data_IF_072405827412
#
_entry.id   IF_072405827412
#
_cell.length_a   1.000
_cell.length_b   1.000
_cell.length_c   1.000
_cell.angle_alpha   90.00
_cell.angle_beta   90.00
_cell.angle_gamma   90.00
#
_symmetry.space_group_name_H-M   'P 1'
#
loop_
_entity.id
_entity.type
_entity.pdbx_description
1 polymer ?
#
# COMPACT_ATOMS: atom_id res chain seq x y z
N UNK A 1 50.93 -26.47 42.66
CA UNK A 1 49.17 -26.31 41.78
C UNK A 1 48.76 -24.91 42.37
N UNK A 2 48.74 -24.40 40.60
CA UNK A 2 48.21 -22.91 40.27
C UNK A 2 46.91 -23.47 39.87
N UNK A 3 45.89 -22.56 40.52
CA UNK A 3 44.34 -22.32 40.38
C UNK A 3 44.53 -21.88 39.03
N UNK A 4 43.36 -22.62 37.92
CA UNK A 4 42.93 -21.28 36.54
C UNK A 4 41.86 -21.04 37.60
N UNK A 5 42.07 -19.88 37.27
CA UNK A 5 40.39 -18.91 37.28
C UNK A 5 39.68 -18.89 35.90
N UNK A 6 38.60 -19.57 35.70
CA UNK A 6 37.69 -19.65 34.66
C UNK A 6 37.28 -18.20 34.78
N UNK A 7 37.33 -17.40 33.94
CA UNK A 7 36.39 -16.08 33.97
C UNK A 7 35.39 -16.64 32.84
N UNK A 8 34.67 -16.97 32.94
CA UNK A 8 33.37 -16.88 32.11
C UNK A 8 32.50 -15.58 31.82
N UNK A 9 33.35 -15.45 30.40
CA UNK A 9 32.63 -13.80 29.79
C UNK A 9 31.05 -14.31 29.21
N UNK A 10 29.64 -13.66 29.87
CA UNK A 10 28.65 -14.10 29.60
C UNK A 10 28.47 -12.60 28.91
N UNK A 11 28.49 -13.03 27.32
CA UNK A 11 28.31 -12.16 25.88
C UNK A 11 26.94 -12.24 26.37
N UNK A 12 26.38 -10.51 26.68
CA UNK A 12 24.33 -9.98 26.42
C UNK A 12 24.43 -10.33 24.92
N UNK A 13 23.52 -11.63 24.41
CA UNK A 13 22.95 -11.19 23.20
C UNK A 13 22.12 -10.16 23.11
N UNK A 14 22.04 -9.22 22.53
CA UNK A 14 21.34 -8.67 22.27
C UNK A 14 20.60 -8.63 21.75
N UNK A 15 19.11 -9.42 22.12
CA UNK A 15 18.12 -9.69 21.44
C UNK A 15 17.36 -8.36 21.03
N UNK A 16 18.12 -8.28 19.66
CA UNK A 16 17.12 -7.35 19.04
C UNK A 16 15.77 -7.52 18.81
N UNK A 17 14.58 -6.95 19.13
CA UNK A 17 12.99 -7.51 19.02
C UNK A 17 12.99 -7.72 17.69
N UNK A 18 13.24 -8.99 17.40
CA UNK A 18 12.37 -9.31 16.13
C UNK A 18 10.77 -8.85 16.15
N UNK A 19 11.24 -7.62 14.96
CA UNK A 19 10.01 -6.81 14.89
C UNK A 19 8.45 -7.78 14.25
N UNK A 20 7.97 -7.77 15.06
CA UNK A 20 6.36 -8.89 14.74
C UNK A 20 6.13 -7.79 13.87
N UNK A 21 6.40 -8.71 12.58
CA UNK A 21 5.32 -7.88 11.29
C UNK A 21 3.93 -8.66 11.52
N UNK A 22 3.05 -7.49 11.59
CA UNK A 22 1.66 -7.66 11.60
C UNK A 22 1.42 -8.81 10.34
N UNK A 23 1.60 -9.00 9.87
CA UNK A 23 1.17 -10.79 9.41
C UNK A 23 1.70 -11.86 9.95
N UNK A 24 0.23 -12.52 10.29
CA UNK A 24 0.80 -13.67 11.05
C UNK A 24 0.18 -14.88 10.43
N UNK A 25 1.21 -15.54 10.11
CA UNK A 25 0.80 -17.01 9.27
C UNK A 25 -0.29 -17.88 9.61
N UNK A 26 0.43 -18.04 11.02
CA UNK A 26 -0.41 -18.92 11.82
C UNK A 26 -1.77 -18.18 12.36
N UNK A 27 -2.62 -17.04 12.18
CA UNK A 27 -3.61 -16.31 12.55
C UNK A 27 -4.56 -16.17 11.20
N UNK A 28 -5.83 -15.80 12.04
CA UNK A 28 -6.97 -16.23 10.88
C UNK A 28 -7.91 -14.80 11.17
N UNK A 29 -7.22 -13.66 11.60
CA UNK A 29 -7.68 -12.76 12.33
C UNK A 29 -7.07 -11.34 11.50
N UNK A 30 -6.03 -11.97 10.96
CA UNK A 30 -5.35 -11.35 9.54
C UNK A 30 -6.23 -9.95 9.06
N UNK A 31 -5.88 -8.32 9.06
CA UNK A 31 -6.47 -7.37 8.39
C UNK A 31 -5.80 -6.75 7.33
N UNK A 32 -5.91 -7.11 6.01
CA UNK A 32 -5.12 -6.02 4.86
C UNK A 32 -5.93 -5.14 4.35
N UNK A 33 -5.41 -4.14 4.30
CA UNK A 33 -6.07 -2.79 3.23
C UNK A 33 -5.32 -2.27 2.40
N UNK A 34 -5.91 -2.04 1.09
CA UNK A 34 -5.03 -1.50 0.32
C UNK A 34 -4.77 0.10 0.36
N UNK A 35 -3.93 0.71 0.36
CA UNK A 35 -3.74 2.16 0.53
C UNK A 35 -3.05 2.95 -0.86
N UNK A 36 -3.34 4.00 -1.42
CA UNK A 36 -2.62 4.50 -2.10
C UNK A 36 -3.65 5.25 -3.40
N UNK A 37 -4.61 4.49 -3.57
CA UNK A 37 -5.77 5.20 -4.64
C UNK A 37 -6.85 5.87 -4.60
N UNK A 38 -6.99 6.21 -3.26
CA UNK A 38 -7.74 7.39 -3.05
C UNK A 38 -9.23 7.12 -3.58
N UNK A 39 -9.87 5.67 -3.40
CA UNK A 39 -11.03 5.26 -3.93
C UNK A 39 -11.96 6.22 -3.66
N UNK A 40 -13.00 6.57 -4.53
CA UNK A 40 -14.43 7.24 -4.48
C UNK A 40 -13.89 8.69 -4.46
N UNK A 41 -12.99 9.30 -4.68
CA UNK A 41 -12.07 10.53 -4.19
C UNK A 41 -12.62 11.05 -2.86
N UNK A 42 -12.55 10.61 -1.87
CA UNK A 42 -13.04 10.95 -0.50
C UNK A 42 -11.85 11.79 0.31
N UNK A 43 -10.81 11.78 -0.28
CA UNK A 43 -9.06 12.29 0.73
C UNK A 43 -8.65 10.79 1.03
N UNK A 44 -7.25 11.17 0.53
CA UNK A 44 -6.68 9.86 1.57
C UNK A 44 -5.46 10.77 1.94
N UNK A 45 -5.51 9.98 3.29
CA UNK A 45 -3.86 10.89 4.22
C UNK A 45 -2.53 9.93 3.80
N UNK A 46 -1.75 10.38 4.73
CA UNK A 46 -0.37 9.87 4.16
C UNK A 46 -0.05 8.12 5.48
N UNK A 47 0.71 7.93 4.73
CA UNK A 47 0.60 6.05 5.12
C UNK A 47 0.50 6.11 6.60
N UNK A 48 1.67 6.82 7.21
CA UNK A 48 2.20 6.61 8.62
C UNK A 48 0.49 6.96 9.78
N UNK A 49 -0.47 7.56 9.21
CA UNK A 49 -1.34 8.57 9.74
C UNK A 49 -2.00 7.10 9.63
N UNK A 50 -2.28 6.32 9.09
CA UNK A 50 -3.11 5.03 9.17
C UNK A 50 -2.06 4.04 9.71
N UNK A 51 -1.20 3.82 10.01
CA UNK A 51 -0.37 2.62 10.30
C UNK A 51 -0.33 3.49 11.84
N UNK A 52 -0.99 4.90 12.45
CA UNK A 52 -0.81 5.30 13.78
C UNK A 52 -2.23 5.17 14.00
N UNK A 53 -3.26 5.32 13.38
CA UNK A 53 -4.86 5.40 13.89
C UNK A 53 -5.33 3.89 13.39
N UNK A 54 -4.83 3.06 12.76
CA UNK A 54 -5.76 2.00 12.58
C UNK A 54 -4.51 0.72 13.62
N UNK A 55 -4.80 0.54 14.21
CA UNK A 55 -3.90 -0.28 15.43
C UNK A 55 -4.39 -1.67 15.03
N UNK A 56 -5.28 -1.45 14.42
CA UNK A 56 -5.81 -3.22 14.18
C UNK A 56 -5.65 -3.81 13.21
N UNK A 57 -5.46 -2.67 11.53
CA UNK A 57 -4.57 -2.98 10.36
C UNK A 57 -3.43 -4.02 10.38
N UNK A 58 -2.98 -5.05 10.12
CA UNK A 58 -1.98 -5.86 10.10
C UNK A 58 -0.96 -5.80 8.84
N UNK A 59 -1.24 -5.40 7.73
CA UNK A 59 -1.08 -4.91 6.11
C UNK A 59 -1.91 -4.30 5.63
N UNK A 60 -0.71 -2.87 5.08
CA UNK A 60 -0.98 -2.63 4.08
C UNK A 60 -0.25 -3.24 2.90
N UNK A 61 -0.91 -2.61 1.92
CA UNK A 61 -0.63 -3.02 0.47
C UNK A 61 -0.83 -1.48 -0.41
N UNK A 62 0.71 -0.71 -0.85
CA UNK A 62 0.83 0.62 -1.41
C UNK A 62 -0.04 -0.02 -2.97
N UNK A 63 -0.63 0.63 -3.35
CA UNK A 63 -1.48 0.56 -4.36
C UNK A 63 -1.21 2.02 -5.68
N UNK A 64 -0.70 2.02 -6.59
CA UNK A 64 -0.05 0.50 -7.10
C UNK A 64 0.75 1.29 -8.37
N UNK A 65 1.86 0.07 -8.35
CA UNK A 65 3.04 -0.52 -9.43
C UNK A 65 2.05 -0.43 -10.67
N UNK A 66 1.22 0.37 -11.41
CA UNK A 66 0.66 0.25 -11.76
C UNK A 66 1.05 -0.20 -13.81
N UNK A 67 2.06 -0.42 -13.48
CA UNK A 67 2.57 -1.12 -14.68
C UNK A 67 4.22 -0.97 -14.47
N UNK A 68 4.74 -2.20 -15.19
CA UNK A 68 5.59 -2.84 -14.84
C UNK A 68 6.56 -2.80 -16.16
N UNK A 69 6.14 -2.93 -17.40
CA UNK A 69 6.94 -2.44 -18.36
C UNK A 69 7.45 -0.87 -19.00
N UNK A 70 6.23 0.33 -17.97
CA UNK A 70 6.53 1.07 -18.70
C UNK A 70 6.97 2.58 -17.37
N UNK A 71 7.04 1.32 -16.24
CA UNK A 71 7.59 2.03 -14.58
C UNK A 71 6.64 3.29 -14.28
N UNK A 72 4.86 2.55 -14.51
CA UNK A 72 3.92 3.74 -13.70
C UNK A 72 3.39 3.71 -12.01
N UNK A 73 3.67 4.22 -11.37
CA UNK A 73 3.51 4.70 -10.12
C UNK A 73 2.72 5.40 -10.07
N UNK A 74 1.38 5.52 -9.32
CA UNK A 74 0.34 5.99 -8.59
C UNK A 74 -0.06 5.63 -7.37
N UNK A 75 0.23 6.83 -7.14
CA UNK A 75 -0.32 7.11 -5.46
C UNK A 75 -1.42 7.87 -5.25
N UNK A 76 -2.35 8.40 -6.53
CA UNK A 76 -3.20 9.30 -6.28
C UNK A 76 -3.33 10.79 -5.84
N UNK A 77 -4.02 11.06 -4.75
CA UNK A 77 -3.59 12.67 -4.20
C UNK A 77 -2.18 12.55 -3.38
N UNK A 78 -1.70 11.80 -2.93
CA UNK A 78 -0.39 11.49 -2.43
C UNK A 78 0.84 11.49 -3.18
N UNK A 79 0.62 11.13 -4.32
CA UNK A 79 1.67 10.94 -5.38
C UNK A 79 1.95 12.41 -6.13
N UNK A 80 1.05 13.84 -5.78
CA UNK A 80 1.09 14.82 -5.93
C UNK A 80 2.08 15.71 -5.28
N UNK A 81 2.93 15.17 -4.23
CA UNK A 81 4.05 15.27 -2.98
C UNK A 81 5.23 14.70 -3.36
N UNK A 82 5.38 13.72 -4.42
CA UNK A 82 6.55 12.92 -5.08
C UNK A 82 7.33 13.76 -6.37
N UNK A 83 8.46 13.60 -6.74
CA UNK A 83 8.78 14.17 -8.23
C UNK A 83 8.73 12.82 -9.30
N UNK A 84 8.58 13.38 -10.42
CA UNK A 84 9.14 12.13 -11.83
C UNK A 84 10.77 11.84 -11.75
N UNK A 85 11.02 10.80 -12.02
CA UNK A 85 12.81 10.46 -12.47
C UNK A 85 12.88 10.58 -13.77
N UNK A 86 13.95 11.26 -13.58
CA UNK A 86 14.32 11.60 -15.32
C UNK A 86 14.46 10.98 -16.08
N UNK A 87 14.64 9.65 -16.22
CA UNK A 87 14.96 8.63 -17.04
C UNK A 87 13.53 7.41 -16.84
N UNK A 88 12.96 7.91 -15.95
CA UNK A 88 11.67 7.14 -16.12
C UNK A 88 10.51 8.42 -15.58
N UNK A 89 9.73 8.70 -16.45
CA UNK A 89 8.85 9.90 -16.02
C UNK A 89 7.46 9.66 -15.37
N UNK A 90 7.17 7.92 -15.69
CA UNK A 90 5.78 7.55 -14.79
C UNK A 90 6.23 7.25 -13.57
N UNK A 91 7.76 7.00 -13.57
CA UNK A 91 7.84 6.52 -12.04
C UNK A 91 8.01 7.69 -11.12
N UNK A 92 7.71 7.32 -9.97
CA UNK A 92 7.87 8.48 -8.67
C UNK A 92 8.72 8.55 -7.72
N UNK A 93 9.44 9.27 -7.40
CA UNK A 93 10.40 9.63 -6.20
C UNK A 93 9.78 9.92 -5.02
N UNK A 94 9.19 9.45 -3.90
CA UNK A 94 8.31 10.17 -2.82
C UNK A 94 9.22 9.69 -1.62
N UNK A 95 9.83 10.27 -1.24
CA UNK A 95 10.80 10.44 -0.44
C UNK A 95 9.43 10.38 1.47
N UNK A 96 8.94 10.97 1.14
CA UNK A 96 7.25 10.93 2.45
C UNK A 96 6.67 9.69 2.37
N UNK A 97 6.99 8.95 1.45
CA UNK A 97 6.42 7.34 1.28
C UNK A 97 7.29 6.46 2.01
N UNK A 98 8.78 7.09 1.60
CA UNK A 98 9.65 6.15 2.04
C UNK A 98 10.31 6.24 3.99
N UNK A 99 9.83 7.46 4.27
CA UNK A 99 9.81 8.22 5.96
C UNK A 99 8.84 6.93 6.34
N UNK A 100 7.77 7.33 5.90
CA UNK A 100 6.24 6.91 6.32
C UNK A 100 6.23 5.24 6.20
N UNK A 101 7.27 4.26 5.39
CA UNK A 101 6.85 2.97 5.14
C UNK A 101 7.73 2.41 6.08
N UNK A 102 8.93 3.46 6.56
CA UNK A 102 10.04 3.00 7.68
C UNK A 102 9.21 3.20 9.12
N UNK A 103 8.19 4.12 9.40
CA UNK A 103 7.60 4.10 10.64
C UNK A 103 6.57 3.25 11.16
N UNK A 104 5.69 3.05 9.91
CA UNK A 104 4.94 1.59 9.71
C UNK A 104 5.80 0.85 10.26
N UNK A 105 6.58 0.55 9.95
CA UNK A 105 7.55 -1.03 9.75
C UNK A 105 7.83 -1.22 11.23
N UNK A 106 8.77 0.27 11.82
CA UNK A 106 9.55 0.44 13.16
C UNK A 106 8.50 0.08 14.31
N UNK A 107 7.69 1.33 14.08
CA UNK A 107 7.15 2.16 15.54
C UNK A 107 5.64 1.23 15.28
N UNK A 108 4.96 0.51 14.71
CA UNK A 108 3.67 0.28 14.63
C UNK A 108 3.51 -1.19 13.96
N UNK A 109 5.04 -2.22 14.06
CA UNK A 109 4.82 -2.98 13.47
C UNK A 109 4.24 -3.59 12.09
N UNK A 110 3.49 -2.76 11.38
CA UNK A 110 3.32 -3.24 10.00
C UNK A 110 3.81 -4.04 9.08
N UNK A 111 3.10 -4.77 7.93
CA UNK A 111 3.99 -5.57 7.12
C UNK A 111 3.19 -4.52 5.70
N UNK A 112 4.12 -3.99 5.00
CA UNK A 112 4.06 -3.21 4.23
C UNK A 112 4.57 -3.87 2.45
N UNK A 113 3.51 -4.03 1.87
CA UNK A 113 3.44 -4.71 0.88
C UNK A 113 3.75 -3.75 -0.21
N UNK A 114 4.11 -3.98 -1.59
CA UNK A 114 3.69 -3.37 -2.79
C UNK A 114 3.12 -4.16 -3.71
N UNK A 115 1.46 -2.97 -3.97
CA UNK A 115 0.73 -4.46 -4.67
C UNK A 115 1.39 -3.80 -6.20
N UNK A 116 1.29 -4.61 -6.75
CA UNK A 116 1.30 -4.43 -9.04
C UNK A 116 0.10 -4.06 -9.43
N UNK A 117 0.15 -3.53 -10.42
CA UNK A 117 -1.25 -3.46 -11.67
C UNK A 117 -2.43 -2.47 -10.67
N UNK A 118 -3.41 -3.53 -10.59
CA UNK A 118 -4.87 -3.04 -10.29
C UNK A 118 -5.87 -3.00 -11.57
N UNK A 119 -7.17 -2.47 -11.01
CA UNK A 119 -7.39 -1.97 -12.72
C UNK A 119 -7.61 -0.79 -13.58
N UNK A 120 -6.17 -0.47 -13.81
CA UNK A 120 -6.08 0.61 -14.81
C UNK A 120 -4.95 0.20 -15.36
N UNK A 121 -3.92 -1.03 -15.50
CA UNK A 121 -3.11 -1.15 -16.64
C UNK A 121 -3.57 -1.28 -17.96
N UNK A 122 -2.54 -1.18 -18.71
CA UNK A 122 -3.16 -1.75 -20.51
C UNK A 122 -1.67 -2.12 -20.85
N UNK A 123 -0.47 -2.85 -20.09
CA UNK A 123 0.17 -4.14 -20.53
C UNK A 123 -0.14 -5.57 -20.80
N UNK A 124 0.22 -5.73 -21.81
CA UNK A 124 -0.10 -7.22 -22.64
C UNK A 124 0.65 -8.43 -21.95
N UNK A 125 1.98 -7.73 -20.98
CA UNK A 125 2.74 -8.51 -20.17
C UNK A 125 4.14 -8.42 -21.09
N UNK A 126 4.86 -9.73 -20.52
CA UNK A 126 6.61 -9.51 -21.51
C UNK A 126 6.41 -9.85 -22.71
N UNK A 127 7.19 -9.96 -23.53
CA UNK A 127 7.79 -9.90 -24.92
C UNK A 127 8.66 -11.57 -24.98
N UNK A 128 9.27 -11.90 -23.54
CA UNK A 128 9.79 -13.81 -23.73
C UNK A 128 9.83 -13.41 -21.96
N UNK A 129 10.12 -15.08 -21.58
CA UNK A 129 10.26 -15.36 -20.28
C UNK A 129 11.82 -14.59 -19.97
N UNK A 130 12.39 -14.29 -20.79
CA UNK A 130 13.83 -13.50 -19.89
C UNK A 130 13.67 -12.44 -19.93
N UNK A 131 12.39 -11.30 -21.01
CA UNK A 131 12.34 -10.16 -20.34
C UNK A 131 11.21 -10.21 -19.23
N UNK A 132 10.20 -11.05 -18.85
CA UNK A 132 10.05 -11.31 -17.41
C UNK A 132 10.44 -11.44 -16.48
N UNK A 133 11.88 -12.39 -16.35
CA UNK A 133 12.65 -12.65 -15.16
C UNK A 133 13.25 -10.80 -14.99
N UNK A 134 13.79 -10.58 -16.12
CA UNK A 134 14.63 -8.86 -16.05
C UNK A 134 13.83 -7.89 -15.58
N UNK A 135 12.69 -8.27 -15.67
CA UNK A 135 11.54 -7.05 -14.71
C UNK A 135 11.37 -6.97 -13.58
N UNK A 136 11.19 -8.61 -13.10
CA UNK A 136 11.14 -9.32 -11.54
C UNK A 136 12.76 -8.64 -10.97
N UNK A 137 13.71 -8.56 -11.86
CA UNK A 137 14.65 -8.24 -11.05
C UNK A 137 14.68 -7.12 -10.58
N UNK A 138 14.22 -6.52 -11.54
CA UNK A 138 14.06 -4.51 -12.15
C UNK A 138 13.23 -4.19 -10.50
N UNK A 139 12.09 -5.03 -10.48
CA UNK A 139 11.03 -4.72 -9.00
C UNK A 139 11.80 -5.14 -8.03
N UNK A 140 12.31 -6.25 -8.01
CA UNK A 140 13.48 -6.47 -6.79
C UNK A 140 14.14 -5.83 -6.18
N UNK A 141 15.07 -4.65 -7.22
CA UNK A 141 15.68 -3.58 -7.14
C UNK A 141 15.44 -2.33 -6.65
N UNK A 142 14.08 -1.77 -7.62
CA UNK A 142 13.77 -1.06 -6.92
C UNK A 142 13.16 -0.99 -5.35
N UNK A 143 12.53 -1.74 -4.59
CA UNK A 143 11.57 -2.20 -3.78
C UNK A 143 12.03 -3.28 -2.70
N UNK A 144 13.07 -3.67 -2.65
CA UNK A 144 13.39 -5.10 -2.43
C UNK A 144 14.84 -4.69 -1.66
N UNK A 145 15.55 -5.19 -0.83
CA UNK A 145 16.97 -4.60 -0.53
C UNK A 145 17.77 -3.57 -1.17
N UNK A 146 18.03 -2.99 -0.96
CA UNK A 146 18.94 -2.21 -1.23
C UNK A 146 20.72 -2.64 -1.93
N UNK A 147 21.06 -2.53 -3.23
CA UNK A 147 22.06 -3.17 -3.64
C UNK A 147 23.03 -2.70 -4.36
N UNK A 148 24.17 -2.69 -3.74
CA UNK A 148 25.56 -2.10 -3.40
C UNK A 148 25.81 -1.90 -5.19
N UNK A 149 25.96 -0.59 -5.73
CA UNK A 149 26.33 -1.03 -6.75
C UNK A 149 25.41 -1.08 -8.05
N UNK A 150 23.68 -0.56 -7.95
CA UNK A 150 22.61 -0.99 -8.66
C UNK A 150 22.59 0.71 -8.95
N UNK A 151 22.37 1.01 -9.91
CA UNK A 151 21.47 2.36 -10.25
C UNK A 151 20.06 2.22 -10.55
N UNK A 152 19.34 1.23 -10.82
CA UNK A 152 17.74 1.14 -10.74
C UNK A 152 17.47 2.56 -9.58
N UNK A 153 16.28 3.51 -10.47
CA UNK A 153 15.61 4.42 -9.56
C UNK A 153 14.80 3.52 -8.31
N UNK A 154 15.12 4.43 -6.92
CA UNK A 154 14.01 3.46 -6.48
C UNK A 154 12.92 4.43 -5.80
N UNK A 155 11.66 4.21 -6.23
CA UNK A 155 10.76 5.04 -5.33
C UNK A 155 10.44 5.38 -4.10
N UNK A 156 11.02 4.44 -3.53
CA UNK A 156 10.98 5.05 -2.11
C UNK A 156 12.37 4.94 -1.32
N UNK A 157 13.42 5.63 -1.75
CA UNK A 157 14.72 5.85 -1.32
C UNK A 157 15.55 4.23 -1.00
N UNK A 158 15.78 4.01 0.12
CA UNK A 158 16.22 3.22 1.13
C UNK A 158 15.37 2.53 1.95
N UNK A 159 14.08 2.98 2.06
CA UNK A 159 12.79 1.88 2.19
C UNK A 159 12.89 0.52 1.64
N UNK A 160 12.51 -0.74 2.38
CA UNK A 160 12.42 -1.93 1.88
C UNK A 160 11.13 -2.50 2.16
N UNK A 161 10.12 -2.87 0.90
CA UNK A 161 9.18 -3.35 1.26
C UNK A 161 9.28 -4.72 2.23
N UNK A 162 7.91 -5.31 2.85
CA UNK A 162 8.06 -6.58 3.63
C UNK A 162 7.58 -7.15 2.35
N UNK A 163 7.47 -7.57 1.31
CA UNK A 163 6.11 -8.26 -0.14
C UNK A 163 5.94 -7.42 -1.19
N UNK A 164 5.78 -8.37 -2.00
CA UNK A 164 5.49 -8.01 -3.31
C UNK A 164 3.10 -8.78 -3.31
N UNK A 165 2.72 -7.65 -3.87
CA UNK A 165 0.87 -8.11 -4.33
C UNK A 165 0.55 -8.27 -5.45
N UNK A 166 0.06 -9.35 -5.94
CA UNK A 166 -0.24 -8.84 -7.33
C UNK A 166 -2.00 -8.70 -7.56
N UNK A 167 -2.25 -8.16 -8.03
CA UNK A 167 -3.59 -7.28 -8.18
C UNK A 167 -3.67 -7.01 -9.95
N UNK A 168 -3.52 -8.58 -10.29
CA UNK A 168 -4.14 -8.39 -11.84
C UNK A 168 -5.59 -8.48 -12.14
N UNK A 169 -6.45 -7.66 -12.81
CA UNK A 169 -7.59 -7.23 -12.69
C UNK A 169 -8.02 -7.44 -14.56
N UNK A 170 -7.37 -7.78 -14.82
CA UNK A 170 -7.55 -8.17 -16.23
C UNK A 170 -6.52 -8.81 -16.94
N UNK A 171 -7.01 -10.06 -18.01
CA UNK A 171 -5.45 -11.25 -18.09
C UNK A 171 -4.61 -10.50 -19.01
N UNK A 172 -3.42 -10.93 -18.59
CA UNK A 172 -1.81 -10.59 -19.25
C UNK A 172 -1.79 -11.87 -19.64
N UNK A 173 -1.65 -11.71 -21.14
CA UNK A 173 -1.40 -13.24 -22.03
C UNK A 173 -0.11 -13.59 -21.69
N UNK A 174 1.15 -12.82 -21.72
CA UNK A 174 2.43 -13.57 -22.06
C UNK A 174 3.13 -13.35 -20.85
N UNK A 175 4.56 -14.29 -20.38
CA UNK A 175 5.30 -14.62 -19.43
C UNK A 175 5.24 -13.96 -18.49
N UNK A 176 3.38 -13.93 -17.41
CA UNK A 176 3.01 -13.45 -16.39
C UNK A 176 4.08 -14.64 -15.31
N UNK A 177 3.86 -15.64 -15.53
CA UNK A 177 4.65 -16.82 -14.81
C UNK A 177 5.81 -16.39 -14.41
N UNK A 178 6.84 -16.96 -15.42
CA UNK A 178 8.37 -16.60 -15.33
C UNK A 178 8.82 -15.14 -14.64
N UNK A 179 7.88 -14.09 -14.29
CA UNK A 179 7.64 -12.90 -13.65
C UNK A 179 7.85 -13.17 -12.33
N UNK A 180 6.40 -14.11 -11.84
CA UNK A 180 5.82 -14.10 -10.67
C UNK A 180 7.24 -15.19 -10.16
N UNK A 181 7.51 -16.15 -10.54
CA UNK A 181 8.40 -16.77 -10.12
C UNK A 181 9.69 -16.49 -9.72
N UNK A 182 10.20 -15.68 -10.95
CA UNK A 182 11.44 -14.44 -10.24
C UNK A 182 11.73 -13.88 -9.01
N UNK A 183 10.76 -13.17 -8.57
CA UNK A 183 10.19 -12.50 -8.16
C UNK A 183 10.42 -13.51 -6.76
N UNK A 184 9.71 -14.54 -6.64
CA UNK A 184 9.35 -15.56 -5.37
C UNK A 184 10.62 -15.96 -5.41
N UNK A 185 11.43 -16.68 -6.00
CA UNK A 185 12.69 -16.90 -5.80
C UNK A 185 13.50 -16.11 -5.52
N UNK A 186 14.10 -14.49 -5.84
CA UNK A 186 14.64 -13.35 -5.39
C UNK A 186 14.56 -13.34 -3.94
N UNK A 187 13.09 -13.17 -3.50
CA UNK A 187 12.30 -13.44 -2.11
C UNK A 187 12.76 -14.35 -1.20
N UNK A 188 12.47 -15.70 -1.62
CA UNK A 188 13.34 -17.05 -1.06
C UNK A 188 14.97 -16.74 -0.67
N UNK A 189 15.57 -16.24 -1.68
CA UNK A 189 17.14 -16.23 -1.74
C UNK A 189 17.42 -15.05 -0.66
N UNK A 190 16.81 -14.25 -0.15
CA UNK A 190 17.26 -12.84 0.76
C UNK A 190 17.01 -13.48 2.24
N UNK A 191 18.14 -12.74 2.35
CA UNK A 191 18.70 -13.33 3.71
C UNK A 191 18.25 -12.44 5.05
N UNK A 192 17.88 -11.42 4.97
CA UNK A 192 17.75 -9.75 5.51
C UNK A 192 16.81 -10.19 6.61
N UNK A 193 15.60 -10.54 5.98
CA UNK A 193 14.21 -11.07 6.41
C UNK A 193 13.49 -11.65 5.61
N UNK A 194 12.25 -12.49 6.29
CA UNK A 194 11.11 -13.22 5.29
C UNK A 194 10.70 -12.06 4.29
N UNK A 195 10.22 -12.29 3.57
CA UNK A 195 9.54 -11.27 2.40
C UNK A 195 8.32 -12.37 2.20
N UNK A 196 7.09 -11.50 2.09
CA UNK A 196 5.89 -12.45 1.46
C UNK A 196 5.16 -11.90 -0.16
N UNK A 197 4.53 -12.62 -0.15
CA UNK A 197 3.96 -12.80 -1.78
C UNK A 197 2.58 -12.95 -1.23
N UNK A 198 1.60 -11.96 -2.15
CA UNK A 198 0.15 -12.40 -2.07
C UNK A 198 -0.41 -12.06 -4.05
N UNK A 199 -1.53 -12.30 -4.32
CA UNK A 199 -2.37 -12.36 -4.94
C UNK A 199 -3.71 -11.63 -4.77
N UNK A 200 -4.34 -10.92 -5.48
CA UNK A 200 -5.70 -10.65 -5.28
C UNK A 200 -6.75 -11.04 -6.19
N UNK A 201 -6.77 -11.95 -6.45
CA UNK A 201 -7.85 -13.01 -7.62
C UNK A 201 -9.58 -12.49 -6.81
N UNK A 202 -9.96 -12.50 -8.36
CA UNK A 202 -11.64 -12.12 -7.91
C UNK A 202 -12.51 -12.97 -7.71
N UNK A 203 -13.18 -13.40 -7.02
CA UNK A 203 -13.94 -14.77 -6.82
C UNK A 203 -14.23 -15.49 -7.68
N UNK A 204 -15.06 -15.53 -8.95
CA UNK A 204 -15.22 -16.42 -10.11
C UNK A 204 -13.98 -17.15 -10.15
N UNK A 205 -14.29 -18.34 -10.28
CA UNK A 205 -13.13 -19.45 -10.14
C UNK A 205 -12.97 -20.34 -11.30
N UNK A 206 -11.87 -20.65 -12.30
CA UNK A 206 -10.81 -19.89 -11.75
C UNK A 206 -10.58 -18.66 -12.71
N UNK A 207 -9.74 -17.71 -11.81
CA UNK A 207 -9.50 -16.75 -11.75
C UNK A 207 -8.86 -16.42 -13.47
N UNK A 208 -9.11 -15.55 -14.03
CA UNK A 208 -8.81 -15.71 -15.61
C UNK A 208 -7.76 -15.05 -15.34
N UNK A 209 -7.35 -13.85 -14.68
CA UNK A 209 -6.47 -13.17 -14.79
C UNK A 209 -5.42 -13.53 -14.32
N UNK A 210 -5.14 -14.27 -13.24
CA UNK A 210 -4.00 -14.65 -12.39
C UNK A 210 -3.73 -16.21 -12.34
N UNK A 211 -4.67 -16.92 -12.84
CA UNK A 211 -4.78 -18.71 -13.23
C UNK A 211 -3.49 -19.27 -14.01
N UNK A 212 -2.57 -18.41 -14.40
CA UNK A 212 -1.67 -18.86 -15.32
C UNK A 212 -0.11 -19.18 -13.88
N UNK A 213 -0.42 -18.35 -12.93
CA UNK A 213 0.72 -18.08 -11.74
C UNK A 213 -0.08 -19.02 -10.80
N UNK A 214 -1.27 -18.59 -10.15
CA UNK A 214 -2.16 -19.00 -9.11
C UNK A 214 -2.20 -20.35 -8.98
N UNK A 215 -2.62 -21.19 -9.88
CA UNK A 215 -2.91 -22.53 -10.01
C UNK A 215 -1.39 -23.21 -10.73
N UNK A 216 -0.46 -22.48 -10.55
CA UNK A 216 1.02 -22.81 -11.13
C UNK A 216 1.77 -22.99 -10.00
N UNK A 217 3.31 -22.86 -10.12
CA UNK A 217 4.41 -23.68 -9.51
C UNK A 217 4.49 -22.45 -8.71
N UNK A 218 3.89 -21.03 -8.54
CA UNK A 218 4.35 -19.93 -7.93
C UNK A 218 3.60 -20.22 -6.08
N UNK A 219 4.24 -20.01 -5.24
CA UNK A 219 4.51 -20.53 -3.93
C UNK A 219 3.65 -19.50 -3.13
N UNK A 220 2.54 -18.56 -3.58
CA UNK A 220 1.94 -17.78 -2.27
C UNK A 220 1.92 -17.75 -1.21
N UNK A 221 2.34 -16.55 -0.24
CA UNK A 221 2.10 -17.47 0.98
C UNK A 221 0.34 -16.77 1.68
N UNK A 222 -0.29 -16.20 0.98
CA UNK A 222 -1.83 -15.88 1.05
C UNK A 222 -2.48 -15.14 -0.35
N UNK A 223 -3.96 -15.29 -0.45
CA UNK A 223 -4.52 -14.96 -1.45
C UNK A 223 -5.88 -14.09 -0.71
N UNK A 224 -5.77 -12.96 -1.26
CA UNK A 224 -6.82 -11.47 -0.89
C UNK A 224 -8.08 -11.99 -1.95
N UNK A 225 -8.72 -12.93 -1.84
CA UNK A 225 -9.60 -12.80 -2.72
C UNK A 225 -10.81 -11.47 -2.75
N UNK A 226 -11.01 -11.10 -4.13
CA UNK A 226 -11.97 -10.15 -4.10
C UNK A 226 -13.63 -10.50 -4.19
N UNK A 227 -13.96 -10.72 -2.86
CA UNK A 227 -15.37 -11.51 -2.60
C UNK A 227 -16.63 -9.99 -3.02
N UNK A 228 -16.47 -9.24 -4.05
CA UNK A 228 -17.40 -8.22 -4.93
C UNK A 228 -17.17 -8.01 -5.93
N UNK A 229 -17.72 -6.55 -6.74
CA UNK A 229 -18.28 -6.81 -8.23
C UNK A 229 -18.67 -8.04 -8.91
N UNK A 230 -19.33 -9.22 -8.38
CA UNK A 230 -19.02 -10.87 -8.78
C UNK A 230 -20.44 -11.21 -7.97
N UNK A 231 -21.06 -12.16 -8.49
CA UNK A 231 -22.00 -13.14 -8.21
C UNK A 231 -21.77 -13.54 -6.83
N UNK A 232 -20.54 -13.94 -6.73
CA UNK A 232 -19.79 -15.19 -5.78
C UNK A 232 -19.20 -14.42 -4.30
N UNK A 233 -19.82 -12.51 -4.38
CA UNK A 233 -19.32 -12.19 -3.47
C UNK A 233 -20.21 -12.17 -2.19
N UNK A 234 -19.53 -11.23 -1.23
CA UNK A 234 -20.36 -11.10 0.09
C UNK A 234 -21.84 -11.03 0.14
N UNK A 235 -22.05 -9.85 -0.19
CA UNK A 235 -23.30 -9.28 -0.82
C UNK A 235 -24.76 -10.34 -1.17
N UNK A 236 -24.09 -11.68 -1.51
CA UNK A 236 -24.54 -12.59 -2.32
C UNK A 236 -24.58 -13.72 -1.00
N UNK A 237 -24.16 -13.31 -0.01
CA UNK A 237 -24.14 -14.78 1.01
C UNK A 237 -25.35 -14.73 1.76
N UNK A 238 -26.04 -16.27 2.16
CA UNK A 238 -25.27 -17.41 2.35
C UNK A 238 -25.08 -17.91 0.32
N UNK A 239 -26.34 -17.49 -0.78
CA UNK A 239 -26.51 -18.14 -1.52
C UNK A 239 -25.30 -18.58 -2.68
N UNK A 240 -24.59 -17.42 -2.93
CA UNK A 240 -23.88 -17.87 -4.32
C UNK A 240 -21.94 -17.36 -3.42
N UNK A 241 -22.03 -17.26 -2.37
CA UNK A 241 -20.40 -16.60 -1.76
C UNK A 241 -19.68 -17.70 -1.87
N UNK A 242 -18.57 -18.35 -2.78
CA UNK A 242 -18.14 -19.44 -3.13
C UNK A 242 -16.99 -19.68 -2.31
N UNK A 243 -16.63 -19.63 -0.86
CA UNK A 243 -15.66 -19.78 0.26
C UNK A 243 -15.50 -21.22 -0.08
N UNK A 244 -15.71 -21.84 -0.22
CA UNK A 244 -15.57 -23.36 -0.42
C UNK A 244 -14.46 -23.93 -1.42
N UNK A 245 -14.72 -23.41 -3.01
CA UNK A 245 -14.37 -23.12 -3.92
C UNK A 245 -12.48 -22.69 -3.63
N UNK A 246 -12.29 -21.22 -2.98
CA UNK A 246 -10.96 -20.96 -2.48
C UNK A 246 -10.59 -22.02 -1.14
N UNK A 247 -10.86 -22.38 -1.02
CA UNK A 247 -10.88 -23.67 0.58
C UNK A 247 -10.19 -24.47 0.23
N UNK A 248 -10.91 -25.03 -1.13
CA UNK A 248 -10.27 -26.16 -1.83
C UNK A 248 -9.04 -25.56 -2.17
N UNK A 249 -9.27 -25.14 -2.94
CA UNK A 249 -7.80 -24.34 -3.64
C UNK A 249 -7.16 -24.50 -2.76
N UNK A 250 -6.87 -23.46 -1.32
CA UNK A 250 -5.42 -23.76 -0.63
C UNK A 250 -5.19 -24.74 -0.63
N UNK A 251 -6.04 -25.64 -0.11
CA UNK A 251 -5.76 -27.30 0.37
C UNK A 251 -5.33 -28.18 -0.91
N UNK A 252 -5.67 -28.33 -2.08
CA UNK A 252 -5.38 -29.23 -3.00
C UNK A 252 -4.64 -28.32 -4.34
N UNK A 253 -4.86 -27.34 -4.88
CA UNK A 253 -4.44 -26.70 -6.10
C UNK A 253 -3.10 -26.18 -5.85
N UNK A 254 -2.88 -24.81 -4.78
CA UNK A 254 -1.50 -23.86 -4.32
C UNK A 254 -0.36 -24.59 -3.98
N UNK A 255 0.47 -24.26 -5.20
CA UNK A 255 1.94 -24.52 -4.06
C UNK A 255 2.32 -24.67 -3.06
N UNK A 256 1.81 -23.92 -2.22
CA UNK A 256 2.28 -23.42 -0.98
C UNK A 256 0.59 -23.79 -0.31
N UNK A 257 0.65 -25.23 0.12
CA UNK A 257 -0.27 -26.58 0.94
C UNK A 257 -0.59 -25.38 2.28
N UNK A 258 -0.09 -24.11 2.69
CA UNK A 258 0.11 -23.68 3.68
C UNK A 258 -0.59 -22.05 3.67
N UNK A 259 -0.84 -21.87 2.10
CA UNK A 259 -1.25 -20.36 1.73
C UNK A 259 -2.82 -20.52 2.39
N UNK A 260 -3.17 -18.89 2.73
CA UNK A 260 -4.30 -18.49 3.60
C UNK A 260 -4.92 -17.85 2.04
N UNK A 261 -5.92 -17.62 2.49
CA UNK A 261 -7.38 -17.29 1.94
C UNK A 261 -8.05 -15.74 2.69
N UNK A 262 -8.22 -14.84 2.34
CA UNK A 262 -8.87 -13.46 3.21
C UNK A 262 -10.37 -13.23 2.46
N UNK A 263 -11.34 -12.98 3.11
CA UNK A 263 -12.31 -12.64 2.58
C UNK A 263 -12.02 -10.89 2.37
N UNK A 264 -11.88 -10.82 0.77
CA UNK A 264 -11.87 -9.19 0.45
C UNK A 264 -12.87 -8.80 -0.20
N UNK A 265 -13.58 -7.79 0.68
CA UNK A 265 -14.55 -6.90 0.91
C UNK A 265 -14.23 -5.62 0.47
N UNK A 266 -15.38 -4.22 -0.02
CA UNK A 266 -15.23 -3.30 0.04
C UNK A 266 -15.11 -2.42 1.12
N UNK A 267 -14.37 -1.48 1.53
CA UNK A 267 -14.56 -1.12 3.20
C UNK A 267 -15.55 -0.14 3.37
N UNK A 268 -16.38 0.43 2.12
CA UNK A 268 -17.17 1.50 2.42
C UNK A 268 -18.25 1.01 0.68
N UNK A 269 -19.55 1.55 1.06
CA UNK A 269 -20.06 1.40 0.00
C UNK A 269 -19.92 2.11 -1.45
N UNK A 270 -18.72 3.20 -1.40
CA UNK A 270 -18.17 3.94 -2.60
C UNK A 270 -16.86 3.16 -3.52
N UNK A 271 -16.89 1.81 -2.39
CA UNK A 271 -15.50 1.17 -2.87
C UNK A 271 -15.72 0.75 -3.70
N UNK A 272 -16.85 0.04 -4.17
CA UNK A 272 -17.22 -0.84 -5.48
C UNK A 272 -18.43 -0.70 -6.37
N UNK A 273 -18.75 -1.67 -7.06
CA UNK A 273 -19.97 -1.20 -8.06
C UNK A 273 -21.10 -1.14 -6.97
N UNK A 274 -21.87 -0.35 -7.63
CA UNK A 274 -23.30 -0.63 -6.70
C UNK A 274 -23.80 -1.77 -6.44
N UNK A 275 -24.15 -2.43 -5.08
CA UNK A 275 -24.82 -3.61 -4.94
C UNK A 275 -23.76 -4.34 -3.93
N UNK A 276 -22.61 -4.05 -4.11
CA UNK A 276 -21.47 -4.95 -3.77
C UNK A 276 -21.00 -4.80 -2.25
N UNK A 277 -21.50 -3.77 -1.64
CA UNK A 277 -21.28 -3.60 -0.15
C UNK A 277 -21.95 -4.37 0.37
N UNK A 278 -21.32 -5.51 1.56
CA UNK A 278 -22.47 -6.17 2.21
C UNK A 278 -22.95 -6.04 3.28
N UNK A 279 -23.88 -6.27 3.48
CA UNK A 279 -24.67 -6.03 4.72
C UNK A 279 -23.79 -6.50 6.16
N UNK A 280 -24.26 -5.97 7.51
CA UNK A 280 -23.34 -6.58 8.71
C UNK A 280 -23.68 -7.85 8.76
N UNK A 281 -24.83 -8.29 8.32
CA UNK A 281 -25.20 -10.09 8.53
C UNK A 281 -24.36 -11.21 7.82
N UNK A 282 -24.23 -10.17 6.17
CA UNK A 282 -23.15 -11.18 5.36
C UNK A 282 -22.06 -11.03 5.50
N UNK A 283 -21.69 -10.20 5.91
CA UNK A 283 -20.11 -10.00 6.01
C UNK A 283 -19.72 -11.10 7.71
N UNK A 284 -20.59 -11.05 8.59
CA UNK A 284 -20.63 -11.79 9.58
C UNK A 284 -20.50 -12.91 9.86
N UNK A 285 -21.70 -13.83 8.57
CA UNK A 285 -22.00 -14.45 8.40
C UNK A 285 -20.73 -15.54 7.75
N UNK A 286 -20.03 -14.53 6.54
CA UNK A 286 -19.11 -15.07 5.53
C UNK A 286 -18.03 -15.58 6.65
N UNK A 287 -18.05 -14.53 7.38
CA UNK A 287 -15.86 -14.45 8.26
C UNK A 287 -16.75 -16.10 9.43
N UNK A 288 -18.08 -16.11 9.70
CA UNK A 288 -18.21 -17.11 10.71
C UNK A 288 -18.11 -18.45 9.29
N UNK A 289 -18.79 -18.77 8.28
CA UNK A 289 -18.53 -19.75 7.82
C UNK A 289 -16.92 -19.83 7.30
N UNK A 290 -15.98 -19.19 6.88
CA UNK A 290 -14.70 -19.00 6.80
C UNK A 290 -13.76 -20.02 7.86
N UNK A 291 -14.09 -19.07 9.19
CA UNK A 291 -13.15 -19.67 10.35
C UNK A 291 -13.48 -21.02 10.80
N UNK A 292 -14.13 -21.74 9.87
CA UNK A 292 -14.17 -23.12 10.33
C UNK A 292 -12.96 -23.49 9.18
N UNK A 293 -12.68 -23.12 8.49
CA UNK A 293 -11.62 -23.93 7.73
C UNK A 293 -9.95 -23.18 8.12
N UNK A 294 -8.97 -24.60 7.84
CA UNK A 294 -7.78 -23.91 8.06
C UNK A 294 -6.82 -23.13 7.37
N UNK A 295 -7.74 -23.05 6.17
CA UNK A 295 -6.92 -22.07 4.86
C UNK A 295 -7.30 -20.50 5.31
N UNK A 296 -8.42 -19.96 6.10
CA UNK A 296 -8.79 -18.91 6.76
C UNK A 296 -7.58 -18.01 7.39
N UNK A 297 -7.58 -16.83 6.50
CA UNK A 297 -6.26 -15.67 7.29
C UNK A 297 -6.73 -14.66 7.86
N UNK A 298 -8.15 -14.13 7.06
CA UNK A 298 -8.55 -12.98 7.49
C UNK A 298 -9.54 -12.07 6.62
N UNK A 299 -9.61 -10.52 6.88
CA UNK A 299 -9.60 -10.17 5.75
C UNK A 299 -9.13 -9.24 4.95
N UNK A 300 -9.26 -8.99 4.18
CA UNK A 300 -8.93 -7.59 2.79
C UNK A 300 -10.36 -6.78 3.07
N UNK A 301 -9.88 -5.13 2.98
CA UNK A 301 -10.28 -4.42 2.20
C UNK A 301 -9.66 -3.25 1.37
N UNK A 302 -10.66 -3.48 0.72
CA UNK A 302 -10.95 -1.84 -0.43
C UNK A 302 -11.70 -0.49 -0.15
N UNK A 303 -10.85 0.31 0.33
CA UNK A 303 -9.54 0.74 0.88
C UNK A 303 -9.57 1.46 1.81
N UNK A 304 -8.25 1.93 1.80
CA UNK A 304 -8.37 2.49 3.26
C UNK A 304 -8.96 4.13 3.79
N UNK A 305 -9.26 5.01 2.42
CA UNK A 305 -9.64 5.81 2.25
C UNK A 305 -11.70 6.21 2.48
N UNK A 306 -11.76 4.79 2.05
CA UNK A 306 -12.95 4.56 1.92
C UNK A 306 -13.83 3.99 3.59
N UNK A 307 -12.06 2.95 4.14
CA UNK A 307 -12.46 2.59 5.70
C UNK A 307 -12.83 3.87 6.50
N UNK A 308 -11.83 4.35 6.25
CA UNK A 308 -11.76 5.64 7.80
C UNK A 308 -13.01 6.42 7.09
N UNK A 309 -13.53 6.45 5.95
CA UNK A 309 -14.87 7.21 5.79
C UNK A 309 -16.15 6.64 6.70
N UNK A 310 -15.93 5.10 6.63
CA UNK A 310 -17.02 4.48 7.28
C UNK A 310 -16.70 4.38 9.07
N UNK A 311 -16.90 4.87 9.64
CA UNK A 311 -16.63 5.23 10.99
C UNK A 311 -17.50 3.56 11.50
N UNK A 312 -16.45 3.40 12.54
CA UNK A 312 -17.08 2.30 12.91
C UNK A 312 -16.94 1.00 12.66
N UNK A 313 -16.72 0.79 10.92
CA UNK A 313 -16.72 -0.50 10.21
C UNK A 313 -15.37 -1.33 10.56
N UNK A 314 -14.34 -0.80 11.13
CA UNK A 314 -13.07 -1.71 11.26
C UNK A 314 -12.98 -2.57 12.71
N UNK A 315 -13.89 -1.72 13.74
CA UNK A 315 -14.27 -2.54 14.95
C UNK A 315 -14.96 -3.45 14.93
N UNK A 316 -15.73 -3.15 14.11
CA UNK A 316 -16.72 -4.50 13.42
C UNK A 316 -15.99 -5.57 13.07
N UNK A 317 -15.39 -5.30 12.07
CA UNK A 317 -14.67 -6.72 11.61
C UNK A 317 -13.74 -7.10 12.37
N UNK A 318 -13.32 -6.04 13.42
CA UNK A 318 -12.23 -7.19 14.53
C UNK A 318 -12.89 -7.64 15.52
N UNK A 319 -14.53 -7.92 15.79
CA UNK A 319 -15.26 -8.33 16.34
C UNK A 319 -15.80 -9.45 16.06
N UNK A 320 -16.32 -9.25 14.36
CA UNK A 320 -16.78 -10.48 13.88
C UNK A 320 -15.35 -11.78 14.25
N UNK A 321 -14.44 -10.90 13.60
CA UNK A 321 -12.98 -11.81 13.76
C UNK A 321 -12.56 -12.59 15.07
N UNK A 322 -12.92 -12.29 16.16
CA UNK A 322 -13.65 -12.71 17.39
C UNK A 322 -12.31 -11.46 18.11
N UNK A 323 -11.81 -10.36 17.95
CA UNK A 323 -11.00 -9.80 18.23
C UNK A 323 -12.05 -8.56 19.48
N UNK A 324 -10.89 -7.26 20.20
CA UNK A 324 -11.83 -6.49 20.74
C UNK A 324 -10.83 -5.54 20.04
N UNK A 325 -11.61 -4.42 19.43
CA UNK A 325 -10.90 -3.23 18.75
C UNK A 325 -10.48 -2.22 19.50
N UNK A 326 -9.10 -2.00 19.23
CA UNK A 326 -7.99 -1.48 19.61
C UNK A 326 -8.28 -0.21 19.42
N UNK A 327 -8.31 0.79 21.06
CA UNK A 327 -7.99 2.32 20.88
C UNK A 327 -6.74 2.35 19.96
N UNK A 328 -6.82 3.62 19.27
CA UNK A 328 -5.78 4.11 18.78
C UNK A 328 -4.68 4.84 19.47
N UNK A 329 -3.49 4.80 19.72
CA UNK A 329 -2.17 5.83 20.50
C UNK A 329 -3.00 6.91 20.75
N UNK A 330 -3.05 7.67 22.19
CA UNK A 330 -2.81 9.28 22.34
C UNK A 330 -1.75 9.84 21.27
N UNK A 331 -2.66 10.75 20.78
CA UNK A 331 -1.00 11.27 19.51
C UNK A 331 -0.02 11.96 20.83
N UNK A 332 0.86 12.27 19.97
CA UNK A 332 2.34 12.45 20.48
C UNK A 332 2.19 14.04 21.31
N UNK A 333 2.64 13.95 22.16
CA UNK A 333 2.63 15.19 22.45
C UNK A 333 3.19 16.78 21.48
N UNK A 334 2.31 17.40 21.76
CA UNK A 334 3.28 18.47 20.28
C UNK A 334 4.51 18.54 21.22
N UNK A 335 5.57 18.41 20.20
CA UNK A 335 6.99 19.02 20.60
C UNK A 335 6.75 20.17 19.61
N UNK A 336 6.78 21.68 20.31
CA UNK A 336 6.67 23.21 19.77
C UNK A 336 8.19 23.08 18.83
N UNK A 337 8.73 23.25 17.83
CA UNK A 337 9.88 23.55 17.37
C UNK A 337 10.28 24.73 18.10
N UNK A 338 11.32 25.19 18.93
CA UNK A 338 11.76 26.42 19.10
C UNK A 338 12.59 26.94 17.71
N UNK A 339 11.68 28.18 17.65
CA UNK A 339 12.03 28.96 16.58
C UNK A 339 13.45 29.76 16.99
N UNK A 340 15.13 29.23 16.30
CA UNK A 340 16.32 29.98 16.43
C UNK A 340 15.93 30.84 15.69
N UNK A 341 16.07 32.36 15.97
CA UNK A 341 16.17 33.42 15.07
C UNK A 341 17.63 33.53 14.38
N UNK A 342 17.94 33.54 13.36
CA UNK A 342 19.39 33.91 12.95
C UNK A 342 19.13 35.37 12.42
N UNK A 343 19.75 36.20 13.27
CA UNK A 343 19.87 37.68 12.29
C UNK A 343 21.37 37.60 11.68
N UNK A 344 21.00 38.10 10.25
CA UNK A 344 22.14 38.22 9.41
C UNK A 344 22.02 39.42 8.54
N UNK A 345 22.53 40.58 9.05
CA UNK A 345 22.34 41.62 8.11
C UNK A 345 23.10 41.76 7.08
N UNK A 346 23.30 42.26 5.88
CA UNK A 346 23.37 41.63 4.04
C UNK A 346 24.59 43.29 4.73
N UNK A 347 25.95 43.00 3.51
CA UNK A 347 26.74 43.97 3.36
C UNK A 347 26.98 43.84 1.79
N UNK A 348 27.33 45.07 1.05
CA UNK A 348 26.55 45.63 -0.22
C UNK A 348 27.47 46.26 -1.65
N UNK A 349 26.94 45.39 -2.84
CA UNK A 349 27.31 45.66 -3.81
C UNK A 349 28.01 44.76 -4.80
N UNK A 350 28.14 44.92 -6.27
CA UNK A 350 27.25 45.64 -6.93
C UNK A 350 26.73 44.64 -8.71
N UNK A 351 25.34 45.00 -8.95
CA UNK A 351 25.23 45.12 -10.83
C UNK A 351 25.78 43.97 -11.32
N UNK A 352 25.02 43.35 -11.88
CA UNK A 352 25.05 42.60 -13.48
C UNK A 352 23.38 42.40 -13.89
N UNK A 353 22.77 43.14 -14.58
CA UNK A 353 21.91 43.18 -15.72
C UNK A 353 20.75 41.73 -16.02
N UNK A 354 19.38 42.12 -16.04
CA UNK A 354 18.56 41.93 -16.94
C UNK A 354 17.76 40.67 -17.03
N UNK A 355 16.26 40.67 -17.61
CA UNK A 355 15.38 41.92 -17.80
C UNK A 355 14.19 42.00 -16.73
N UNK A 356 13.62 42.77 -17.17
CA UNK A 356 12.07 43.30 -16.41
C UNK A 356 11.29 43.03 -17.59
N UNK A 357 10.23 41.76 -17.15
CA UNK A 357 8.94 41.54 -18.03
C UNK A 357 7.69 41.51 -17.00
N UNK A 358 6.97 42.90 -17.28
CA UNK A 358 5.56 42.22 -16.15
C UNK A 358 4.41 42.32 -16.57
N UNK A 359 3.44 41.32 -15.76
CA UNK A 359 2.30 41.34 -15.37
C UNK A 359 1.62 41.25 -14.47
N UNK A 360 0.59 41.62 -13.77
CA UNK A 360 -0.47 40.91 -12.50
C UNK A 360 -1.37 39.98 -13.18
N UNK A 361 -0.79 39.08 -13.08
CA UNK A 361 -2.03 37.73 -13.31
C UNK A 361 -2.88 37.63 -12.22
N UNK A 362 -4.36 37.76 -12.76
CA UNK A 362 -5.34 37.32 -12.10
C UNK A 362 -5.32 35.75 -12.04
N UNK A 363 -5.58 35.41 -10.87
CA UNK A 363 -5.32 33.67 -10.68
C UNK A 363 -6.55 32.69 -11.48
N UNK A 364 -6.43 31.98 -12.39
CA UNK A 364 -7.24 31.44 -13.11
C UNK A 364 -8.74 30.91 -12.18
N UNK A 365 -9.66 29.98 -12.99
CA UNK A 365 -10.89 28.92 -12.12
C UNK A 365 -9.56 28.02 -11.72
N UNK A 366 -9.60 27.62 -10.26
CA UNK A 366 -9.28 27.02 -9.37
C UNK A 366 -7.68 27.32 -8.88
N UNK A 367 -7.53 28.07 -9.24
CA UNK A 367 -5.90 28.32 -8.87
C UNK A 367 -6.15 29.32 -7.57
N UNK A 368 -4.83 28.58 -6.60
CA UNK A 368 -5.09 29.72 -4.98
C UNK A 368 -4.54 31.01 -5.38
N UNK A 369 -6.18 31.79 -4.26
CA UNK A 369 -5.88 33.03 -4.55
C UNK A 369 -6.18 33.87 -2.79
N UNK A 370 -5.84 32.63 -1.86
CA UNK A 370 -5.68 32.84 -0.41
C UNK A 370 -4.86 31.89 0.05
N UNK A 371 -4.92 31.92 1.87
CA UNK A 371 -4.51 30.84 2.50
C UNK A 371 -3.51 31.20 3.37
N UNK A 372 -3.32 30.66 4.80
CA UNK A 372 -2.34 31.51 5.53
C UNK A 372 -0.66 30.62 5.18
N UNK A 373 -0.09 31.85 4.93
CA UNK A 373 1.09 31.33 4.24
C UNK A 373 1.59 31.85 2.56
N UNK A 374 -0.11 31.77 1.72
CA UNK A 374 0.09 32.32 0.72
C UNK A 374 0.66 33.85 -0.10
N UNK A 375 1.74 33.69 -0.76
CA UNK A 375 2.68 35.05 -0.91
C UNK A 375 2.07 35.52 -2.56
N UNK A 376 1.28 34.68 -3.25
CA UNK A 376 1.12 34.46 -4.86
C UNK A 376 -0.35 35.90 -5.04
N UNK A 377 -0.99 35.83 -6.10
CA UNK A 377 -2.16 36.94 -6.18
C UNK A 377 -3.04 36.38 -5.75
N UNK A 378 -3.99 37.33 -5.29
CA UNK A 378 -5.11 36.97 -4.96
C UNK A 378 -6.59 37.45 -5.35
N UNK A 379 -6.47 38.24 -6.65
CA UNK A 379 -7.37 38.53 -7.35
C UNK A 379 -7.93 37.45 -9.06
N UNK A 380 -9.01 36.77 -8.54
CA UNK A 380 -9.30 35.83 -9.53
C UNK A 380 -9.82 36.65 -10.83
N UNK A 381 -9.52 35.91 -12.14
CA UNK A 381 -9.90 36.30 -13.29
C UNK A 381 -11.31 36.17 -12.60
N UNK A 382 -12.21 37.54 -13.92
CA UNK A 382 -13.75 37.31 -13.91
C UNK A 382 -14.01 36.19 -14.58
N UNK A 383 -15.47 35.66 -14.38
CA UNK A 383 -16.38 35.89 -13.33
C UNK A 383 -15.96 35.40 -11.99
N UNK A 384 -14.81 34.86 -11.89
CA UNK A 384 -14.38 34.16 -10.42
C UNK A 384 -14.04 34.61 -8.91
N UNK A 385 -14.65 34.31 -8.33
CA UNK A 385 -14.52 34.77 -6.69
C UNK A 385 -13.33 34.01 -6.21
N UNK A 386 -12.77 34.52 -5.18
CA UNK A 386 -11.63 34.22 -4.36
C UNK A 386 -12.47 33.41 -2.82
N UNK A 387 -13.04 32.09 -3.09
CA UNK A 387 -13.59 31.26 -2.00
C UNK A 387 -12.82 30.41 -1.20
N UNK A 388 -13.10 30.65 0.09
CA UNK A 388 -12.22 29.87 1.33
C UNK A 388 -12.26 28.88 1.60
N UNK A 389 -11.33 27.95 1.29
CA UNK A 389 -12.27 26.53 1.53
C UNK A 389 -11.52 25.79 2.62
N UNK A 390 -10.25 26.20 3.57
CA UNK A 390 -9.65 25.90 4.71
C UNK A 390 -9.03 27.11 5.15
N UNK A 391 -8.20 27.06 6.31
CA UNK A 391 -7.32 27.84 6.75
C UNK A 391 -6.27 28.28 5.70
N UNK A 392 -5.94 27.51 5.04
CA UNK A 392 -4.74 27.36 4.36
C UNK A 392 -4.46 27.38 2.82
N UNK A 393 -6.20 27.29 3.03
CA UNK A 393 -6.81 27.57 1.06
C UNK A 393 -7.63 28.47 0.82
N UNK A 394 -7.53 28.68 -0.30
CA UNK A 394 -8.56 29.61 -0.77
C UNK A 394 -8.31 29.47 -2.61
N UNK A 395 -9.56 29.24 -3.45
CA UNK A 395 -9.39 28.95 -4.73
C UNK A 395 -10.29 30.17 -5.58
N UNK A 396 -10.19 30.26 -6.83
CA UNK A 396 -10.58 30.85 -7.73
C UNK A 396 -12.02 30.31 -8.12
N UNK A 397 -13.61 30.26 -7.77
CA UNK A 397 -14.42 29.45 -7.89
C UNK A 397 -15.72 30.40 -8.73
#
# INVERSE_FOLDING_TARGET
MPSLSFTAALGLLSLLPAAQAGWNQNSNDNIVVYWGQNSGSVGQNRLSYYCQNAPDVDVINISFMVGITNLNLNLANVGNNCTAFPQAPNLLNCPQVEADIVECQQTYGKTIMMSLFGSTYTESGFSSSSAAVSAAQEMWAMYGPVQSGNSTPRPFGNAVVDGFDFDLEDPIENNMEPFAAELKSLMDAATSKKFWLSAAPQCPYPDISDESFLDGEVAFDWVNVQFYNNGCGVSHYPADFNWATWDNWAKTVSANKNAKVLIGTPANVGGANAGSFPTDSQLSGAISLAKGTSSFGGVMLWDMAQLFSNTGYLAKIVADLGGSASTPPPPPPSTTLATVTRTSTAASGPTSSAPAGGNGGSVPQWGQCGGDGYTGPTQCQAPFKCVVESEWWSSCQ
#
